data_IF_013696250394
#
_entry.id   IF_013696250394
#
_cell.length_a   1.000
_cell.length_b   1.000
_cell.length_c   1.000
_cell.angle_alpha   90.00
_cell.angle_beta   90.00
_cell.angle_gamma   90.00
#
_symmetry.space_group_name_H-M   'P 1'
#
loop_
_entity.id
_entity.type
_entity.pdbx_description
1 polymer ?
#
# COMPACT_ATOMS: atom_id res chain seq x y z
N UNK A 1 13.17 -3.58 -19.44
CA UNK A 1 11.65 -3.34 -19.04
C UNK A 1 10.68 -4.40 -18.30
N UNK A 2 11.06 -6.13 -17.84
CA UNK A 2 10.64 -6.56 -17.28
C UNK A 2 10.61 -5.79 -15.79
N UNK A 3 11.67 -5.71 -15.35
CA UNK A 3 11.98 -5.14 -13.92
C UNK A 3 10.58 -3.97 -13.73
N UNK A 4 10.24 -3.16 -14.53
CA UNK A 4 9.40 -2.28 -14.13
C UNK A 4 7.99 -2.74 -14.02
N UNK A 5 7.42 -3.91 -15.01
CA UNK A 5 6.30 -4.27 -15.27
C UNK A 5 5.83 -5.04 -13.91
N UNK A 6 6.96 -6.23 -13.30
CA UNK A 6 7.23 -6.56 -12.18
C UNK A 6 6.68 -5.56 -10.95
N UNK A 7 7.33 -4.64 -10.78
CA UNK A 7 7.26 -3.21 -10.11
C UNK A 7 5.65 -2.74 -9.79
N UNK A 8 5.16 -2.71 -11.18
CA UNK A 8 4.00 -1.95 -11.54
C UNK A 8 2.99 -3.21 -10.55
N UNK A 9 3.09 -4.14 -11.12
CA UNK A 9 2.42 -5.69 -10.59
C UNK A 9 2.52 -5.71 -9.04
N UNK A 10 3.71 -5.43 -8.38
CA UNK A 10 3.98 -5.79 -6.94
C UNK A 10 2.84 -4.20 -6.37
N UNK A 11 3.50 -3.08 -7.00
CA UNK A 11 2.58 -1.95 -6.78
C UNK A 11 0.92 -2.07 -6.75
N UNK A 12 0.25 -2.70 -7.55
CA UNK A 12 -1.10 -2.86 -7.94
C UNK A 12 -1.96 -3.71 -6.95
N UNK A 13 -0.81 -4.89 -6.54
CA UNK A 13 -1.31 -6.21 -5.69
C UNK A 13 -1.63 -5.13 -3.75
N UNK A 14 -0.27 -4.80 -4.21
CA UNK A 14 0.10 -3.52 -2.70
C UNK A 14 -1.34 -2.95 -2.44
N UNK A 15 -1.20 -1.98 -3.71
CA UNK A 15 -2.83 -0.93 -3.43
C UNK A 15 -3.99 -1.93 -3.45
N UNK A 16 -4.48 -2.98 -4.01
CA UNK A 16 -5.47 -3.64 -3.81
C UNK A 16 -5.87 -4.07 -2.41
N UNK A 17 -4.45 -4.67 -1.69
CA UNK A 17 -4.08 -4.84 -0.43
C UNK A 17 -4.97 -4.18 0.77
N UNK A 18 -4.24 -2.82 0.53
CA UNK A 18 -4.34 -1.42 1.31
C UNK A 18 -5.82 -1.16 1.02
N UNK A 19 -6.76 -1.35 0.06
CA UNK A 19 -8.20 -0.97 0.00
C UNK A 19 -8.88 -2.18 0.63
N UNK A 20 -8.73 -3.39 0.62
CA UNK A 20 -8.90 -4.53 1.49
C UNK A 20 -9.12 -4.57 2.96
N UNK A 21 -7.93 -3.65 3.53
CA UNK A 21 -7.87 -3.55 4.83
C UNK A 21 -8.81 -2.10 5.32
N UNK A 22 -8.41 -1.39 4.60
CA UNK A 22 -9.74 -0.22 4.82
C UNK A 22 -10.82 -0.34 4.72
N UNK A 23 -11.76 -1.41 3.66
CA UNK A 23 -12.59 -1.70 3.89
C UNK A 23 -12.90 -2.72 5.43
N UNK A 24 -12.08 -3.58 5.55
CA UNK A 24 -12.45 -4.77 6.84
C UNK A 24 -11.95 -3.51 7.74
N UNK A 25 -11.72 -2.32 8.16
CA UNK A 25 -11.75 -1.72 8.87
C UNK A 25 -13.28 -0.64 9.50
N UNK A 26 -13.96 -0.90 8.53
CA UNK A 26 -15.32 -0.42 8.04
C UNK A 26 -16.57 -1.55 8.59
N UNK A 27 -15.80 -2.73 8.40
CA UNK A 27 -16.96 -4.05 8.50
C UNK A 27 -16.55 -4.34 10.01
N UNK A 28 -18.25 -4.08 10.61
CA UNK A 28 -18.74 -4.45 11.94
C UNK A 28 -18.17 -5.77 12.18
N UNK A 29 -17.80 -6.24 13.32
CA UNK A 29 -17.18 -7.47 13.72
C UNK A 29 -16.44 -8.59 12.94
N UNK A 30 -15.71 -7.61 12.46
CA UNK A 30 -14.65 -8.76 11.60
C UNK A 30 -13.85 -9.16 12.23
N UNK A 31 -13.63 -10.84 12.25
CA UNK A 31 -12.26 -12.05 12.53
C UNK A 31 -11.42 -11.31 12.27
N UNK A 32 -10.34 -10.58 12.87
CA UNK A 32 -9.18 -10.50 13.08
C UNK A 32 -8.81 -12.01 13.18
N UNK A 33 -9.15 -13.08 14.03
CA UNK A 33 -8.05 -14.59 13.78
C UNK A 33 -8.21 -14.65 12.29
N UNK A 34 -8.79 -14.49 11.52
CA UNK A 34 -9.22 -15.78 10.05
C UNK A 34 -8.03 -15.21 9.26
N UNK A 35 -6.93 -15.84 8.65
CA UNK A 35 -6.15 -16.38 7.87
C UNK A 35 -5.86 -14.93 7.23
N UNK A 36 -6.99 -14.94 6.38
CA UNK A 36 -6.54 -13.96 5.55
C UNK A 36 -6.36 -12.26 5.92
N UNK A 37 -7.52 -12.05 6.70
CA UNK A 37 -7.36 -10.41 7.28
C UNK A 37 -6.13 -10.49 8.17
N UNK A 38 -5.72 -11.87 8.77
CA UNK A 38 -4.37 -11.92 9.63
C UNK A 38 -3.31 -11.47 8.68
N UNK A 39 -3.10 -12.09 7.13
CA UNK A 39 -2.41 -11.29 6.36
C UNK A 39 -2.10 -10.27 5.92
N UNK A 40 -3.31 -9.56 5.59
CA UNK A 40 -3.80 -8.49 5.01
C UNK A 40 -2.77 -7.52 5.89
N UNK A 41 -3.40 -7.70 7.82
CA UNK A 41 -2.91 -6.21 8.35
C UNK A 41 -0.84 -6.83 8.16
N UNK A 42 -0.80 -8.01 8.33
CA UNK A 42 0.82 -8.14 8.54
C UNK A 42 1.40 -7.65 7.38
N UNK A 43 0.96 -7.85 6.40
CA UNK A 43 2.15 -7.44 5.08
C UNK A 43 1.82 -6.06 4.99
N UNK A 44 0.32 -5.04 5.27
CA UNK A 44 0.14 -3.56 5.54
C UNK A 44 0.47 -2.71 6.26
N UNK A 45 1.01 -3.74 7.92
CA UNK A 45 1.14 -2.90 9.15
C UNK A 45 2.27 -2.30 9.34
N UNK A 46 3.51 -2.34 8.83
CA UNK A 46 4.95 -1.71 8.91
C UNK A 46 4.88 -0.16 8.34
N UNK A 47 3.88 -0.42 6.92
CA UNK A 47 4.06 1.12 6.56
C UNK A 47 2.63 1.72 6.97
N UNK A 48 1.70 1.05 7.40
CA UNK A 48 0.17 1.85 7.87
C UNK A 48 0.52 2.35 9.32
N UNK A 49 1.51 1.57 10.30
CA UNK A 49 2.07 2.00 11.15
C UNK A 49 2.38 3.37 11.09
N UNK A 50 3.10 3.51 10.36
CA UNK A 50 3.58 5.31 10.34
C UNK A 50 2.78 6.33 10.18
N UNK A 51 1.51 6.13 9.36
CA UNK A 51 0.52 7.20 9.76
C UNK A 51 -0.46 6.82 10.72
N UNK A 52 -0.61 5.80 11.95
CA UNK A 52 -1.09 6.06 12.86
C UNK A 52 -1.44 7.12 13.47
N UNK A 53 -2.49 7.44 14.05
CA UNK A 53 -2.74 8.92 14.33
C UNK A 53 -2.70 10.39 13.92
N UNK A 54 -2.32 10.33 12.74
CA UNK A 54 -2.56 11.45 12.18
C UNK A 54 -3.87 12.10 11.81
N UNK A 55 -4.83 11.02 11.30
CA UNK A 55 -6.19 11.55 11.82
C UNK A 55 -7.02 11.04 12.93
N UNK A 56 -7.10 12.02 13.81
CA UNK A 56 -8.05 11.45 15.31
C UNK A 56 -9.10 10.75 14.35
N UNK A 57 -9.15 9.35 15.88
CA UNK A 57 -10.00 8.75 15.70
C UNK A 57 -11.73 8.94 15.19
N UNK A 58 -12.42 8.37 14.13
CA UNK A 58 -13.79 8.48 13.88
C UNK A 58 -14.52 7.09 14.18
N UNK A 59 -14.89 6.90 15.51
CA UNK A 59 -15.38 5.33 15.59
C UNK A 59 -14.32 4.37 15.66
N UNK A 60 -14.49 3.32 14.94
CA UNK A 60 -13.96 2.09 14.90
C UNK A 60 -12.97 2.26 13.76
N UNK A 61 -13.29 3.39 12.11
CA UNK A 61 -12.54 3.20 11.32
C UNK A 61 -10.90 3.62 11.52
N UNK A 62 -9.92 2.47 10.78
CA UNK A 62 -8.75 3.35 10.50
C UNK A 62 -8.46 3.87 8.91
N UNK A 63 -8.09 5.40 9.23
CA UNK A 63 -7.83 6.11 7.67
C UNK A 63 -6.32 5.99 8.09
N UNK A 64 -5.83 5.32 8.78
CA UNK A 64 -3.89 5.08 8.12
C UNK A 64 -3.61 4.54 6.76
N UNK A 65 -4.47 3.33 6.39
CA UNK A 65 -4.16 2.70 4.80
C UNK A 65 -4.78 3.93 3.67
N UNK A 66 -5.83 4.49 4.17
CA UNK A 66 -6.04 6.13 3.13
C UNK A 66 -4.59 6.87 2.70
N UNK A 67 -4.44 7.56 4.03
CA UNK A 67 -3.07 8.27 4.21
C UNK A 67 -2.02 7.61 3.32
N UNK A 68 -1.81 6.04 3.51
CA UNK A 68 -0.69 5.81 3.04
C UNK A 68 -1.01 5.41 1.62
N UNK A 69 -2.37 5.03 0.66
CA UNK A 69 -2.44 5.11 0.20
C UNK A 69 -2.34 6.42 -1.02
N UNK A 70 -2.45 7.82 -0.45
CA UNK A 70 -2.30 9.09 -1.34
C UNK A 70 -0.49 9.06 -1.24
N UNK A 71 -0.10 8.37 -0.38
CA UNK A 71 1.51 8.71 -0.22
C UNK A 71 2.33 7.94 -1.62
N UNK A 72 1.23 6.86 -1.34
CA UNK A 72 2.02 5.69 -2.48
C UNK A 72 1.50 6.19 -4.05
N UNK A 73 0.50 6.45 -4.34
CA UNK A 73 -0.17 7.40 -5.35
C UNK A 73 0.86 8.44 -5.73
N UNK A 74 1.09 9.37 -5.44
CA UNK A 74 2.37 10.48 -4.91
C UNK A 74 3.70 9.63 -5.52
N UNK A 75 3.96 9.05 -4.61
CA UNK A 75 5.75 8.72 -4.37
C UNK A 75 6.08 7.92 -5.87
N UNK A 76 5.39 6.69 -5.83
CA UNK A 76 5.64 5.81 -6.95
C UNK A 76 5.49 5.93 -8.68
N UNK A 77 4.97 6.57 -9.03
CA UNK A 77 5.35 7.27 -10.46
C UNK A 77 6.44 8.31 -10.48
N UNK A 78 6.91 8.78 -9.71
CA UNK A 78 8.36 9.23 -9.68
C UNK A 78 9.34 8.49 -9.27
N UNK A 79 9.29 7.37 -8.19
CA UNK A 79 10.04 6.34 -8.12
C UNK A 79 10.11 5.59 -9.31
N UNK A 80 9.37 5.46 -10.36
CA UNK A 80 9.52 4.76 -11.62
C UNK A 80 10.13 4.86 -12.61
N UNK A 81 9.88 6.45 -12.51
CA UNK A 81 10.26 7.53 -13.57
C UNK A 81 11.70 7.58 -13.40
N UNK A 82 12.05 7.86 -11.94
CA UNK A 82 14.14 7.72 -12.00
C UNK A 82 14.33 6.70 -12.23
N UNK A 83 13.80 5.10 -11.60
CA UNK A 83 14.32 4.11 -12.14
C UNK A 83 14.59 4.01 -13.88
N UNK A 84 13.32 4.13 -14.05
CA UNK A 84 13.52 3.81 -16.10
C UNK A 84 14.85 4.90 -16.62
N UNK A 85 14.69 6.17 -15.83
CA UNK A 85 15.95 7.29 -16.23
C UNK A 85 17.54 6.29 -16.05
N UNK A 86 17.70 5.65 -14.74
CA UNK A 86 18.25 5.54 -14.45
C UNK A 86 18.77 4.19 -15.49
N UNK A 87 17.96 3.02 -15.56
CA UNK A 87 18.01 1.89 -16.25
C UNK A 87 18.29 2.19 -17.45
N UNK A 88 17.84 3.30 -17.91
CA UNK A 88 18.78 4.35 -19.57
C UNK A 88 19.73 4.69 -19.99
N UNK A 89 20.24 5.41 -18.51
CA UNK A 89 21.45 5.48 -18.74
C UNK A 89 22.51 4.29 -18.48
N UNK A 90 22.29 3.94 -17.70
CA UNK A 90 23.14 2.32 -17.36
C UNK A 90 22.97 1.40 -18.61
N UNK A 91 22.53 1.82 -19.73
CA UNK A 91 22.53 0.82 -21.13
C UNK A 91 21.87 -0.47 -20.87
N UNK A 92 20.76 -0.35 -19.47
CA UNK A 92 20.04 -1.72 -19.64
C UNK A 92 18.89 -1.99 -19.93
N UNK A 93 18.45 -1.61 -21.17
CA UNK A 93 17.29 -1.54 -21.98
C UNK A 93 17.10 -2.64 -22.82
#
# INVERSE_FOLDING_TARGET
MLIVSFLDVLFQVYWWILIARFALSWVPNVDYGHPVVKFIHAITEPLVRLFKGIIPPLGNIDFSPLILFLVLRLIYPLFKKLLVDIIFRLGLY
#
